data_IF_291105939187
#
_entry.id   IF_291105939187
#
_cell.length_a   1.000
_cell.length_b   1.000
_cell.length_c   1.000
_cell.angle_alpha   90.00
_cell.angle_beta   90.00
_cell.angle_gamma   90.00
#
_symmetry.space_group_name_H-M   'P 1'
#
loop_
_entity.id
_entity.type
_entity.pdbx_description
1 polymer ?
#
# COMPACT_ATOMS: atom_id res chain seq x y z
N UNK A 1 14.36 17.41 -0.61
CA UNK A 1 15.15 16.70 -1.44
C UNK A 1 15.55 17.49 -2.09
N UNK A 2 17.27 17.60 -2.11
CA UNK A 2 18.08 18.47 -2.88
C UNK A 2 18.60 17.93 -3.98
N UNK A 3 18.11 19.02 -4.99
CA UNK A 3 18.36 18.20 -6.41
C UNK A 3 19.81 18.30 -7.26
N UNK A 4 20.26 16.94 -7.34
CA UNK A 4 21.63 17.58 -7.51
C UNK A 4 22.48 15.49 -7.23
N UNK A 5 21.70 15.03 -6.09
CA UNK A 5 22.33 13.77 -5.73
C UNK A 5 21.76 12.48 -6.51
N UNK A 6 22.23 12.11 -7.90
CA UNK A 6 21.94 11.16 -8.57
C UNK A 6 21.91 9.89 -7.43
N UNK A 7 20.53 8.79 -7.12
CA UNK A 7 21.08 7.59 -6.82
C UNK A 7 21.20 6.57 -7.86
N UNK A 8 22.29 5.48 -7.92
CA UNK A 8 22.55 4.76 -8.95
C UNK A 8 21.03 4.30 -8.27
N UNK A 9 19.98 3.74 -9.44
CA UNK A 9 19.15 2.99 -9.73
C UNK A 9 19.27 1.74 -9.97
N UNK A 10 19.07 0.44 -8.77
CA UNK A 10 19.86 -0.74 -9.20
C UNK A 10 18.30 -1.64 -9.67
N UNK A 11 18.45 -1.64 -10.77
CA UNK A 11 17.10 -2.35 -11.74
C UNK A 11 17.06 -3.91 -10.72
N UNK A 12 16.60 -4.23 -10.31
CA UNK A 12 16.50 -5.39 -10.11
C UNK A 12 15.34 -6.07 -9.80
N UNK A 13 14.66 -7.66 -10.94
CA UNK A 13 13.71 -8.20 -11.16
C UNK A 13 12.83 -8.57 -9.78
N UNK A 14 11.68 -8.07 -9.72
CA UNK A 14 10.79 -8.42 -8.28
C UNK A 14 9.98 -9.21 -9.28
N UNK A 15 10.31 -10.64 -8.61
CA UNK A 15 10.12 -12.48 -8.78
C UNK A 15 8.72 -12.34 -8.33
N UNK A 16 7.46 -11.66 -9.10
CA UNK A 16 6.46 -11.60 -8.10
C UNK A 16 5.87 -13.19 -8.91
N UNK A 17 6.00 -14.41 -8.14
CA UNK A 17 5.24 -15.91 -9.22
C UNK A 17 4.11 -15.92 -8.10
N UNK A 18 3.86 -15.52 -6.97
CA UNK A 18 2.35 -16.17 -6.70
C UNK A 18 1.84 -15.04 -5.40
N UNK A 19 1.97 -13.50 -5.59
CA UNK A 19 0.86 -12.70 -4.38
C UNK A 19 -0.40 -12.81 -4.23
N UNK A 20 -0.71 -13.57 -3.69
CA UNK A 20 -2.72 -13.92 -3.56
C UNK A 20 -2.70 -12.68 -2.42
N UNK A 21 -2.39 -11.73 -2.60
CA UNK A 21 -2.63 -10.57 -1.79
C UNK A 21 -4.06 -10.18 -2.10
N UNK A 22 -5.12 -9.70 -0.71
CA UNK A 22 -5.89 -9.77 -0.90
C UNK A 22 -6.25 -8.29 -0.14
N UNK A 23 -7.42 -7.17 -0.61
CA UNK A 23 -7.58 -6.55 0.39
C UNK A 23 -9.28 -6.07 0.05
N UNK A 24 -9.71 -6.77 1.52
CA UNK A 24 -10.84 -6.23 1.60
C UNK A 24 -11.51 -4.95 2.88
N UNK A 25 -12.49 -4.02 2.25
CA UNK A 25 -12.70 -2.44 2.58
C UNK A 25 -14.09 -3.12 3.29
N UNK A 26 -14.00 -2.24 4.47
CA UNK A 26 -15.16 -2.11 4.70
C UNK A 26 -15.51 -0.47 5.82
N UNK A 27 -16.69 -0.30 5.19
CA UNK A 27 -17.49 1.22 4.67
C UNK A 27 -18.46 1.40 6.27
N UNK A 28 -17.45 2.20 7.16
CA UNK A 28 -18.20 2.22 8.34
C UNK A 28 -19.18 3.13 8.50
N UNK A 29 -19.56 4.25 7.26
CA UNK A 29 -20.27 5.38 7.16
C UNK A 29 -19.56 6.05 5.81
N UNK A 30 -20.30 8.00 5.38
CA UNK A 30 -19.62 8.29 4.30
C UNK A 30 -18.29 8.73 4.27
N UNK A 31 -17.52 8.83 5.34
CA UNK A 31 -16.60 9.41 5.73
C UNK A 31 -14.61 8.36 6.39
N UNK A 32 -15.64 7.31 7.04
CA UNK A 32 -14.88 6.48 7.38
C UNK A 32 -14.73 5.06 6.88
N UNK A 33 -13.54 4.59 6.15
CA UNK A 33 -13.51 3.31 6.02
C UNK A 33 -12.17 2.18 6.49
N UNK A 34 -12.33 1.16 6.76
CA UNK A 34 -11.29 0.22 7.12
C UNK A 34 -11.00 -0.31 6.56
N UNK A 35 -10.08 -0.75 5.88
CA UNK A 35 -9.16 -1.41 4.68
C UNK A 35 -8.63 -2.40 5.69
N UNK A 36 -8.87 -4.18 5.70
CA UNK A 36 -7.65 -5.12 5.95
C UNK A 36 -6.94 -5.37 4.70
N UNK A 37 -5.49 -6.23 4.77
CA UNK A 37 -4.72 -6.51 3.85
C UNK A 37 -4.73 -7.93 4.63
N UNK A 38 -4.33 -8.88 3.89
CA UNK A 38 -3.84 -10.46 3.60
C UNK A 38 -2.63 -10.65 4.86
N UNK A 39 -1.93 -9.91 4.80
CA UNK A 39 -0.41 -9.67 5.72
C UNK A 39 -0.96 -8.96 6.94
N UNK A 40 -1.88 -9.05 7.55
CA UNK A 40 -2.00 -8.53 8.98
C UNK A 40 -2.25 -6.47 9.07
N UNK A 41 -2.03 -6.29 7.95
CA UNK A 41 -2.04 -5.07 7.87
C UNK A 41 -3.92 -4.17 7.92
N UNK A 42 -3.89 -3.45 8.50
CA UNK A 42 -4.85 -2.72 8.67
C UNK A 42 -4.95 -0.60 8.16
N UNK A 43 -5.91 -0.47 7.34
CA UNK A 43 -5.57 0.72 7.05
C UNK A 43 -7.40 1.47 7.23
N UNK A 44 -6.54 2.77 7.72
CA UNK A 44 -7.53 4.00 8.08
C UNK A 44 -7.60 5.07 6.73
N UNK A 45 -8.81 5.24 6.69
CA UNK A 45 -9.44 6.23 5.99
C UNK A 45 -10.44 7.14 6.61
N UNK A 46 -9.84 8.23 6.55
CA UNK A 46 -11.03 9.79 7.53
C UNK A 46 -11.13 10.68 6.36
N UNK A 47 -11.72 11.06 5.71
CA UNK A 47 -12.33 12.54 5.52
C UNK A 47 -12.16 13.52 6.46
N UNK A 48 -11.39 14.59 6.46
CA UNK A 48 -11.67 16.26 7.81
C UNK A 48 -11.91 16.97 6.70
#
# INVERSE_FOLDING_TARGET
>A
IESGKKFTAVDFNIQNREQKGWLDITYLDEDLRIGRGNQGNVFVLSRV
#
